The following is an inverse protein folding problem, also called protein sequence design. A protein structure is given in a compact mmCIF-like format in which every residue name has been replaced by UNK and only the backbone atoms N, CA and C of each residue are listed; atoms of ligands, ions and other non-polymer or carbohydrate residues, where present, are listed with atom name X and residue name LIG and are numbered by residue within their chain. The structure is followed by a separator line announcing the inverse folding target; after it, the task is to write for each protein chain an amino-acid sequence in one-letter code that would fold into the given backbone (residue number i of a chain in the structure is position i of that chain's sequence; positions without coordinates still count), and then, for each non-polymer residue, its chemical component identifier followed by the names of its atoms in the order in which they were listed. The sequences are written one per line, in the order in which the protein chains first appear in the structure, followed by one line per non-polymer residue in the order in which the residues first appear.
data_IF_187018766408
#
_entry.id   IF_187018766408
#
_cell.length_a   1.000
_cell.length_b   1.000
_cell.length_c   1.000
_cell.angle_alpha   90.00
_cell.angle_beta   90.00
_cell.angle_gamma   90.00
#
_symmetry.space_group_name_H-M   'P 1'
#
loop_
_entity.id
_entity.type
_entity.pdbx_description
1 polymer ?
#
# COMPACT_ATOMS: atom_id res chain seq x y z
N UNK A 1 -13.38 4.55 14.20
CA UNK A 1 -12.55 4.01 14.21
C UNK A 1 -11.33 4.92 14.99
N UNK A 2 -10.52 4.01 15.97
CA UNK A 2 -9.86 4.53 17.07
C UNK A 2 -8.93 5.26 16.24
N UNK A 3 -8.53 6.43 16.96
CA UNK A 3 -7.40 7.09 16.28
C UNK A 3 -6.33 5.84 17.34
N UNK A 4 -5.39 5.21 16.58
CA UNK A 4 -4.26 4.82 16.64
C UNK A 4 -3.61 5.43 16.83
N UNK A 5 -3.21 6.25 17.81
CA UNK A 5 -2.13 7.03 18.65
C UNK A 5 -0.67 6.42 18.18
N UNK A 6 -0.26 7.18 17.41
CA UNK A 6 1.60 6.98 17.16
C UNK A 6 1.69 6.98 18.82
N UNK A 7 2.36 5.98 19.40
CA UNK A 7 2.47 5.72 20.72
C UNK A 7 4.22 5.56 20.48
N UNK A 8 4.35 7.27 20.94
CA UNK A 8 6.08 7.41 21.34
C UNK A 8 6.05 7.05 22.53
N UNK A 9 6.35 5.86 23.02
CA UNK A 9 6.63 5.21 24.04
C UNK A 9 8.22 5.81 24.53
N UNK A 10 7.41 7.03 25.53
CA UNK A 10 8.44 7.62 25.95
C UNK A 10 8.62 6.26 27.21
N UNK A 11 8.98 5.51 27.62
CA UNK A 11 9.10 4.49 28.81
C UNK A 11 10.71 4.64 28.79
N UNK A 12 11.54 4.03 30.05
CA UNK A 12 12.88 3.14 30.05
C UNK A 12 13.35 2.33 29.29
N UNK A 13 14.71 2.74 28.70
CA UNK A 13 14.97 1.26 27.68
C UNK A 13 14.51 0.18 28.33
N UNK A 14 14.47 -0.42 27.12
CA UNK A 14 13.73 -1.50 27.43
C UNK A 14 15.38 -2.34 28.23
N UNK A 15 14.64 -3.07 29.10
CA UNK A 15 16.22 -4.16 30.55
C UNK A 15 16.08 -5.30 29.68
N UNK A 16 16.73 -5.21 28.44
CA UNK A 16 17.65 -6.04 27.61
C UNK A 16 18.99 -5.84 27.67
N UNK A 17 19.41 -6.26 28.71
CA UNK A 17 21.02 -6.22 28.87
C UNK A 17 22.11 -6.60 28.15
N UNK A 18 21.65 -6.74 27.25
CA UNK A 18 22.56 -6.97 25.67
C UNK A 18 21.87 -7.12 24.33
N UNK A 19 21.39 -5.50 23.76
CA UNK A 19 20.66 -4.63 22.88
C UNK A 19 22.55 -4.54 22.15
N UNK A 20 22.47 -5.09 21.29
CA UNK A 20 23.61 -4.78 19.86
C UNK A 20 23.36 -3.38 19.49
N UNK A 21 23.67 -1.98 19.44
CA UNK A 21 23.73 -0.96 19.53
C UNK A 21 24.50 -0.70 18.13
N UNK A 22 23.77 -0.59 16.90
CA UNK A 22 24.31 -0.40 15.75
C UNK A 22 24.28 1.15 15.89
N UNK A 23 25.37 1.90 15.05
CA UNK A 23 25.00 3.68 14.95
C UNK A 23 24.54 3.84 13.59
N UNK A 24 22.75 4.29 13.16
CA UNK A 24 22.04 4.75 12.56
C UNK A 24 22.71 5.95 11.68
N UNK A 25 22.52 7.57 12.62
CA UNK A 25 23.03 8.64 12.27
C UNK A 25 23.24 9.16 13.58
N UNK A 26 23.92 10.31 13.28
CA UNK A 26 24.34 11.47 13.82
C UNK A 26 23.01 11.08 15.38
N UNK A 27 23.09 10.91 16.46
CA UNK A 27 22.51 11.02 17.20
C UNK A 27 21.74 10.18 17.74
N UNK A 28 21.23 9.08 16.51
CA UNK A 28 20.69 7.86 16.69
C UNK A 28 21.01 6.65 16.52
N UNK A 29 20.86 5.37 17.30
CA UNK A 29 21.01 4.30 16.91
C UNK A 29 20.24 2.93 16.94
N UNK A 30 20.48 2.19 16.57
CA UNK A 30 19.46 0.94 16.12
C UNK A 30 19.56 -0.21 17.18
N UNK A 31 18.76 -0.57 17.78
CA UNK A 31 18.44 -1.52 18.74
C UNK A 31 17.56 -3.19 18.20
N UNK A 32 18.36 -3.96 18.26
CA UNK A 32 17.74 -5.05 17.76
C UNK A 32 17.29 -5.91 18.69
N UNK A 33 16.14 -6.62 18.68
CA UNK A 33 15.85 -7.54 19.85
C UNK A 33 16.51 -8.81 19.76
N UNK A 34 16.88 -9.36 20.94
CA UNK A 34 17.78 -10.84 20.87
C UNK A 34 17.14 -11.74 20.21
N UNK A 35 17.49 -12.67 19.37
CA UNK A 35 17.39 -13.60 18.07
C UNK A 35 16.27 -14.67 18.45
N UNK A 36 15.44 -14.31 18.80
CA UNK A 36 14.59 -15.87 19.51
C UNK A 36 13.04 -15.83 19.36
N UNK A 37 13.13 -14.94 18.75
CA UNK A 37 11.31 -14.68 18.43
C UNK A 37 10.88 -14.22 16.97
N UNK A 38 9.93 -14.01 16.08
CA UNK A 38 9.75 -13.42 14.75
C UNK A 38 9.41 -11.84 15.34
N UNK A 39 9.70 -11.25 16.68
CA UNK A 39 10.34 -10.01 16.57
C UNK A 39 11.90 -9.77 16.67
N UNK A 40 12.73 -10.34 16.02
CA UNK A 40 13.95 -10.64 15.64
C UNK A 40 14.52 -9.50 14.27
N UNK A 41 13.21 -9.26 13.23
CA UNK A 41 13.56 -9.22 12.33
C UNK A 41 12.95 -7.14 12.69
N UNK A 42 12.38 -7.02 13.81
CA UNK A 42 12.31 -5.78 14.36
C UNK A 42 13.46 -5.22 14.87
N UNK A 43 13.94 -3.94 14.47
CA UNK A 43 14.65 -2.93 15.14
C UNK A 43 13.79 -1.80 15.78
N UNK A 44 14.29 -1.49 16.78
CA UNK A 44 14.09 -0.17 17.51
C UNK A 44 14.98 1.30 17.24
N UNK A 45 14.82 2.36 16.37
CA UNK A 45 15.42 3.38 16.33
C UNK A 45 15.25 3.95 17.38
N UNK A 46 16.47 4.69 18.23
CA UNK A 46 16.60 5.53 19.79
C UNK A 46 17.75 6.34 19.73
N UNK A 47 16.97 7.62 20.17
CA UNK A 47 18.33 8.64 20.77
C UNK A 47 19.44 8.04 21.34
N UNK A 48 20.07 8.43 21.00
CA UNK A 48 21.76 7.95 21.59
C UNK A 48 22.15 7.91 23.05
N UNK A 49 22.26 9.20 23.62
CA UNK A 49 22.40 9.28 24.77
C UNK A 49 21.40 9.35 25.95
N UNK A 50 20.10 9.61 25.36
CA UNK A 50 18.80 9.43 26.34
C UNK A 50 18.41 7.63 26.28
N UNK A 51 18.60 7.33 24.92
CA UNK A 51 17.88 5.53 24.77
C UNK A 51 16.18 5.88 24.69
N UNK A 52 15.77 7.03 24.33
CA UNK A 52 14.64 7.00 24.00
C UNK A 52 14.31 6.66 22.76
N UNK A 53 13.01 5.77 22.39
CA UNK A 53 12.58 5.13 21.08
C UNK A 53 11.90 6.36 20.22
N UNK A 54 12.65 6.88 19.23
CA UNK A 54 12.38 7.46 18.45
C UNK A 54 11.17 6.92 17.27
N UNK A 55 11.56 5.74 16.93
CA UNK A 55 11.02 4.59 16.16
C UNK A 55 10.68 3.07 16.58
N UNK A 56 9.72 2.60 17.02
CA UNK A 56 9.78 1.16 17.48
C UNK A 56 9.10 0.27 15.89
N UNK A 57 9.36 -1.07 16.35
CA UNK A 57 9.46 -1.80 15.29
C UNK A 57 9.80 -1.95 14.00
N UNK A 58 10.38 -1.27 13.65
CA UNK A 58 11.10 -0.61 12.79
C UNK A 58 11.51 -2.26 11.71
N UNK A 59 10.55 -2.39 10.49
CA UNK A 59 11.07 -4.02 9.74
C UNK A 59 12.67 -3.95 8.78
N UNK A 60 13.48 -4.37 8.97
CA UNK A 60 14.75 -4.18 8.72
C UNK A 60 14.81 -4.07 7.19
N UNK A 61 13.91 -4.39 6.59
CA UNK A 61 14.29 -3.80 4.97
C UNK A 61 13.73 -2.99 4.54
N UNK A 62 12.89 -2.24 5.88
CA UNK A 62 12.58 -0.67 5.71
C UNK A 62 13.73 -0.20 6.02
N UNK A 63 14.94 -0.40 6.94
CA UNK A 63 15.70 1.07 7.38
C UNK A 63 16.32 1.58 6.43
N UNK A 64 16.63 0.94 5.10
CA UNK A 64 17.65 2.10 4.43
C UNK A 64 16.65 3.57 3.74
N UNK A 65 14.99 3.52 3.71
CA UNK A 65 14.11 3.91 3.39
C UNK A 65 13.86 4.82 4.91
N UNK A 66 13.71 4.41 5.78
CA UNK A 66 13.91 5.26 7.00
C UNK A 66 15.09 6.02 7.14
N UNK A 67 16.09 5.37 7.23
CA UNK A 67 17.21 6.26 7.05
C UNK A 67 17.48 7.47 6.35
N UNK A 68 16.74 7.68 5.04
CA UNK A 68 16.57 8.32 3.93
C UNK A 68 15.71 9.81 4.80
N UNK A 69 14.35 9.57 5.40
CA UNK A 69 13.46 10.23 5.91
C UNK A 69 14.28 10.89 6.97
N UNK A 70 15.30 10.27 8.12
CA UNK A 70 15.05 10.93 8.97
C UNK A 70 16.27 11.45 8.92
N UNK A 71 17.23 11.12 7.83
CA UNK A 71 18.60 11.90 7.65
C UNK A 71 18.21 13.34 6.87
N UNK A 72 16.86 14.23 7.02
CA UNK A 72 16.67 15.33 6.79
C UNK A 72 16.90 16.45 8.05
N UNK A 73 17.02 15.84 8.94
CA UNK A 73 17.11 16.42 10.27
C UNK A 73 18.28 16.20 11.24
N UNK A 74 18.78 16.99 11.85
CA UNK A 74 19.99 16.99 12.92
C UNK A 74 19.10 15.92 14.00
N UNK A 75 19.70 15.04 14.75
CA UNK A 75 18.83 14.42 15.78
C UNK A 75 19.96 14.10 16.53
N UNK A 76 21.52 15.04 16.88
CA UNK A 76 22.18 14.88 17.73
C UNK A 76 21.99 15.88 18.62
N UNK A 77 20.90 17.02 18.42
CA UNK A 77 20.20 17.76 19.47
C UNK A 77 19.52 16.72 20.74
N UNK A 78 19.24 17.56 21.68
CA UNK A 78 18.99 17.17 23.00
C UNK A 78 17.13 16.88 22.40
N UNK A 79 16.33 16.05 23.51
CA UNK A 79 15.19 15.10 23.06
C UNK A 79 14.31 16.43 23.35
N UNK A 80 14.61 17.48 24.03
CA UNK A 80 14.17 18.13 24.61
C UNK A 80 13.43 19.02 23.04
N UNK A 81 14.73 19.76 22.22
CA UNK A 81 14.87 20.34 20.94
C UNK A 81 13.66 19.54 20.25
N UNK A 82 14.32 18.14 20.22
CA UNK A 82 13.68 17.05 19.10
C UNK A 82 12.11 17.19 18.62
N UNK A 83 11.69 17.01 19.99
CA UNK A 83 9.73 16.90 20.30
C UNK A 83 9.46 18.02 20.28
N UNK A 84 9.98 19.04 20.41
CA UNK A 84 9.13 20.54 20.38
C UNK A 84 9.65 21.18 18.95
N UNK A 85 10.25 20.62 18.13
CA UNK A 85 10.47 20.57 16.89
C UNK A 85 9.64 20.07 15.75
N UNK A 86 8.47 21.08 15.38
CA UNK A 86 7.77 20.66 14.15
C UNK A 86 8.40 20.29 12.85
N UNK A 87 9.58 20.17 12.56
CA UNK A 87 10.22 19.27 11.68
C UNK A 87 10.27 17.97 11.94
N UNK A 88 11.39 17.44 12.70
CA UNK A 88 11.30 16.31 13.69
C UNK A 88 10.15 15.77 13.96
N UNK A 89 9.15 15.89 14.44
CA UNK A 89 7.86 15.47 14.41
C UNK A 89 7.21 15.08 12.58
N UNK A 90 7.14 15.87 12.22
CA UNK A 90 6.92 15.88 10.49
C UNK A 90 7.97 14.79 9.92
N UNK A 91 9.14 14.48 10.18
CA UNK A 91 9.40 13.21 9.62
C UNK A 91 9.65 11.88 10.26
N UNK A 92 8.86 12.29 11.88
CA UNK A 92 8.91 11.00 12.27
C UNK A 92 7.82 10.28 11.82
N UNK A 93 6.22 11.47 11.91
CA UNK A 93 4.78 10.94 11.19
C UNK A 93 5.10 10.36 9.71
N UNK A 94 6.46 11.05 9.34
CA UNK A 94 6.67 10.96 7.94
C UNK A 94 7.02 9.21 7.62
N UNK A 95 7.51 8.81 8.15
CA UNK A 95 8.76 7.45 8.75
C UNK A 95 7.55 6.46 9.16
N UNK A 96 6.88 6.87 9.90
CA UNK A 96 5.54 6.19 10.63
C UNK A 96 4.95 5.74 9.77
N UNK A 97 3.79 7.02 9.12
CA UNK A 97 2.93 6.62 7.63
C UNK A 97 3.58 5.88 6.69
N UNK A 98 4.71 5.93 6.40
CA UNK A 98 5.28 5.16 5.31
C UNK A 98 5.55 3.36 5.69
N UNK A 99 5.22 3.05 7.03
CA UNK A 99 5.65 1.77 7.53
C UNK A 99 3.93 1.57 7.63
N UNK A 100 3.21 2.27 8.12
CA UNK A 100 1.62 1.93 8.21
C UNK A 100 1.22 1.50 6.60
N UNK A 101 1.30 2.55 5.39
CA UNK A 101 0.54 2.20 4.47
C UNK A 101 1.60 1.10 3.75
N UNK A 102 2.89 0.82 4.20
CA UNK A 102 3.23 -0.47 3.33
C UNK A 102 2.70 -1.68 3.99
N UNK A 103 2.19 -1.73 5.30
CA UNK A 103 1.68 -2.45 6.13
C UNK A 103 -0.36 -3.07 5.43
N UNK A 104 -0.54 -2.24 5.43
CA UNK A 104 -1.67 -1.96 4.75
C UNK A 104 -1.56 -2.58 2.80
N UNK A 105 -1.01 -1.73 2.52
CA UNK A 105 -0.52 -2.21 0.70
C UNK A 105 -0.08 -3.87 1.28
N UNK A 106 1.02 -4.92 1.85
CA UNK A 106 0.58 -5.87 1.90
C UNK A 106 -0.13 -6.79 2.32
N UNK A 107 -1.00 -6.60 3.40
CA UNK A 107 -2.19 -7.05 3.41
C UNK A 107 -3.38 -6.82 2.55
N UNK A 108 -3.53 -5.93 1.60
CA UNK A 108 -4.37 -6.08 0.30
C UNK A 108 -3.66 -6.57 -0.24
N UNK A 109 -2.68 -7.27 -0.45
CA UNK A 109 -2.29 -7.75 -1.68
C UNK A 109 -2.44 -9.50 -1.02
N UNK A 110 -2.12 -9.78 0.24
CA UNK A 110 -2.27 -11.53 0.49
C UNK A 110 -3.37 -11.41 0.27
N UNK A 111 -4.53 -10.72 0.63
CA UNK A 111 -6.10 -10.66 0.66
C UNK A 111 -6.59 -11.18 -0.98
N UNK A 112 -5.89 -10.28 -1.85
CA UNK A 112 -6.51 -10.24 -3.09
C UNK A 112 -5.65 -11.52 -3.71
N UNK A 113 -4.47 -12.61 -3.50
CA UNK A 113 -3.51 -13.50 -3.02
C UNK A 113 -4.61 -14.68 -3.00
N UNK A 114 -5.15 -14.61 -1.77
CA UNK A 114 -5.71 -15.51 -1.20
C UNK A 114 -7.23 -15.62 -1.49
N UNK A 115 -7.95 -14.94 -2.13
CA UNK A 115 -9.18 -14.29 -2.73
C UNK A 115 -9.51 -15.17 -4.17
N UNK A 116 -8.38 -14.90 -4.48
CA UNK A 116 -8.05 -15.49 -6.60
C UNK A 116 -7.36 -16.39 -6.29
N UNK A 117 -6.59 -17.08 -5.30
CA UNK A 117 -5.64 -18.10 -5.45
C UNK A 117 -4.56 -17.91 -6.29
N UNK A 118 -4.01 -16.76 -6.15
CA UNK A 118 -3.37 -15.92 -7.00
C UNK A 118 -1.56 -16.38 -5.89
N UNK A 119 -0.72 -15.53 -6.24
CA UNK A 119 0.77 -15.37 -5.35
C UNK A 119 0.97 -13.57 -5.25
N UNK A 120 1.67 -13.17 -4.22
CA UNK A 120 2.03 -12.24 -3.92
C UNK A 120 3.49 -11.85 -4.68
N UNK A 121 3.71 -11.05 -5.55
CA UNK A 121 4.77 -11.10 -6.02
C UNK A 121 6.11 -10.30 -5.16
N UNK A 122 7.32 -10.70 -4.74
CA UNK A 122 8.32 -10.05 -4.14
C UNK A 122 9.16 -8.97 -4.46
N UNK A 123 9.11 -7.61 -4.05
CA UNK A 123 9.26 -6.82 -4.41
C UNK A 123 8.82 -5.96 -5.56
N UNK A 124 7.92 -5.63 -5.86
CA UNK A 124 7.04 -5.20 -7.16
C UNK A 124 7.52 -3.57 -7.04
N UNK A 125 7.85 -2.82 -5.69
CA UNK A 125 8.33 -1.64 -6.45
C UNK A 125 9.26 -0.99 -6.25
N UNK A 126 10.41 -1.98 -6.67
CA UNK A 126 12.18 -1.94 -6.71
C UNK A 126 13.19 -2.21 -8.35
N UNK A 127 12.35 -2.61 -9.11
CA UNK A 127 12.45 -3.24 -10.13
C UNK A 127 12.48 -3.25 -11.53
N UNK A 128 13.13 -2.40 -12.36
CA UNK A 128 12.53 -1.74 -13.49
C UNK A 128 12.58 -3.61 -14.29
N UNK A 129 11.23 -3.63 -14.90
CA UNK A 129 10.75 -4.84 -15.69
C UNK A 129 9.78 -5.89 -15.26
N UNK A 130 9.88 -6.15 -14.44
CA UNK A 130 8.78 -7.75 -13.79
C UNK A 130 8.24 -6.91 -12.17
N UNK A 131 7.12 -7.27 -12.14
CA UNK A 131 6.62 -7.51 -10.53
C UNK A 131 5.58 -6.80 -10.43
N UNK A 132 4.39 -6.92 -10.88
CA UNK A 132 3.16 -6.34 -10.44
C UNK A 132 2.45 -7.12 -8.90
N UNK A 133 1.69 -6.65 -8.32
CA UNK A 133 1.18 -7.12 -6.96
C UNK A 133 0.87 -8.53 -6.47
N UNK A 134 -0.31 -8.80 -7.02
CA UNK A 134 -0.74 -10.42 -7.58
C UNK A 134 -0.63 -10.69 -8.60
N UNK A 135 -0.35 -11.86 -8.59
CA UNK A 135 -0.26 -12.81 -9.77
C UNK A 135 -1.68 -14.57 -9.71
N UNK A 136 -2.22 -14.89 -10.58
CA UNK A 136 -3.06 -15.23 -10.65
C UNK A 136 -2.92 -16.04 -12.04
N UNK A 137 -3.23 -17.74 -12.25
CA UNK A 137 -3.42 -18.00 -13.46
C UNK A 137 -3.96 -17.33 -14.56
N UNK A 138 -4.87 -16.55 -14.34
CA UNK A 138 -5.69 -16.08 -15.25
C UNK A 138 -5.54 -14.31 -15.57
N UNK A 139 -5.51 -13.44 -14.01
CA UNK A 139 -4.67 -11.97 -13.45
C UNK A 139 -3.59 -12.00 -13.05
N UNK A 140 -3.43 -10.79 -14.05
CA UNK A 140 -1.96 -9.76 -13.29
C UNK A 140 -2.83 -8.84 -12.54
N UNK A 141 -1.99 -8.31 -11.52
CA UNK A 141 -3.17 -7.51 -10.86
C UNK A 141 -2.10 -6.77 -10.11
N UNK A 142 -2.67 -5.10 -10.55
CA UNK A 142 -1.87 -4.07 -9.35
C UNK A 142 -2.57 -3.69 -8.10
N UNK A 143 -1.97 -3.28 -6.88
CA UNK A 143 -3.56 -3.63 -5.97
C UNK A 143 -2.96 -1.61 -5.15
N UNK A 144 -3.80 -1.24 -4.88
CA UNK A 144 -3.78 0.64 -4.71
C UNK A 144 -4.65 0.56 -3.31
N UNK A 145 -4.34 0.89 -2.30
CA UNK A 145 -4.93 1.03 -0.97
C UNK A 145 -4.50 2.52 -0.90
N UNK A 146 -5.07 3.31 0.08
CA UNK A 146 -5.38 4.50 0.72
C UNK A 146 -6.47 4.99 1.32
N UNK A 147 -5.56 5.52 2.68
CA UNK A 147 -6.92 6.20 4.11
C UNK A 147 -7.29 7.67 3.52
N UNK A 148 -6.56 8.02 2.39
CA UNK A 148 -7.59 9.32 2.12
C UNK A 148 -8.99 9.08 1.75
N UNK A 149 -9.72 10.36 1.12
CA UNK A 149 -10.66 10.17 0.63
C UNK A 149 -11.00 9.87 -0.63
N UNK A 150 -10.09 9.93 -1.18
CA UNK A 150 -10.00 9.58 -2.49
C UNK A 150 -8.71 8.98 -3.34
N UNK A 151 -8.23 8.43 -4.40
CA UNK A 151 -7.19 8.35 -5.30
C UNK A 151 -7.44 8.33 -6.47
N UNK A 152 -6.52 9.03 -7.04
CA UNK A 152 -6.28 9.08 -8.71
C UNK A 152 -5.49 7.99 -9.16
N UNK A 153 -6.20 7.82 -10.22
CA UNK A 153 -6.07 6.26 -10.95
C UNK A 153 -5.53 6.63 -12.08
N UNK A 154 -4.40 6.87 -12.48
CA UNK A 154 -3.88 7.70 -13.99
C UNK A 154 -3.66 6.53 -15.23
N UNK A 155 -4.46 6.92 -16.39
CA UNK A 155 -4.43 6.15 -17.60
C UNK A 155 -2.47 5.47 -18.11
N UNK A 156 -1.93 6.32 -17.42
CA UNK A 156 -0.56 5.58 -17.65
C UNK A 156 -0.02 4.37 -17.27
N UNK A 157 -0.12 3.96 -15.51
CA UNK A 157 -0.59 3.11 -14.74
C UNK A 157 -1.39 1.65 -15.22
N UNK A 158 -2.90 2.34 -16.05
CA UNK A 158 -3.23 0.70 -16.76
C UNK A 158 -3.06 0.99 -17.82
N UNK A 159 -2.08 1.49 -18.44
CA UNK A 159 -1.87 0.81 -20.00
C UNK A 159 -0.44 0.07 -19.72
N UNK A 160 0.53 0.69 -19.01
CA UNK A 160 1.40 -0.40 -18.34
C UNK A 160 1.29 -2.25 -17.91
N UNK A 161 -0.43 -1.45 -17.27
CA UNK A 161 -0.58 -2.92 -16.72
C UNK A 161 -1.36 -3.35 -17.77
N UNK A 162 -1.59 -3.25 -19.02
CA UNK A 162 -2.62 -3.53 -19.95
C UNK A 162 -1.39 -4.21 -20.79
N UNK A 163 -0.29 -3.57 -20.92
CA UNK A 163 0.57 -4.26 -21.93
C UNK A 163 1.50 -5.30 -21.53
N UNK A 164 2.07 -5.24 -19.94
CA UNK A 164 2.33 -6.67 -19.47
C UNK A 164 1.84 -8.05 -18.67
N UNK A 165 0.32 -7.67 -19.09
CA UNK A 165 -0.55 -8.64 -18.48
C UNK A 165 -0.63 -9.38 -19.95
N UNK A 166 -0.95 -8.68 -20.96
CA UNK A 166 -1.22 -9.30 -22.24
C UNK A 166 0.46 -10.11 -22.95
N UNK A 167 1.28 -9.30 -22.88
CA UNK A 167 2.52 -10.13 -22.86
C UNK A 167 2.92 -11.92 -22.24
N UNK A 168 2.11 -11.55 -21.00
CA UNK A 168 2.00 -13.13 -20.41
C UNK A 168 1.00 -13.82 -20.33
N UNK A 169 -0.40 -13.38 -21.29
CA UNK A 169 -1.11 -14.08 -21.71
C UNK A 169 -2.22 -14.01 -20.26
N UNK A 170 -2.60 -12.67 -19.52
CA UNK A 170 -3.15 -12.68 -18.58
C UNK A 170 -4.29 -11.50 -18.44
N UNK A 171 -5.60 -11.55 -17.97
CA UNK A 171 -6.31 -10.30 -18.38
C UNK A 171 -5.86 -9.32 -16.91
N UNK A 172 -5.69 -7.82 -16.82
CA UNK A 172 -5.20 -7.05 -16.29
C UNK A 172 -5.69 -6.35 -15.03
N UNK A 173 -5.90 -6.14 -14.15
CA UNK A 173 -7.18 -5.96 -13.07
C UNK A 173 -5.95 -5.09 -12.48
N UNK A 174 -6.66 -3.54 -11.97
CA UNK A 174 -6.45 -2.91 -10.92
C UNK A 174 -7.16 -2.70 -10.00
N UNK A 175 -7.03 -3.03 -8.85
CA UNK A 175 -7.81 -2.77 -7.07
C UNK A 175 -7.33 -1.66 -6.71
N UNK A 176 -8.02 -0.77 -6.07
CA UNK A 176 -8.30 -0.01 -5.50
C UNK A 176 -9.22 0.06 -3.97
N UNK A 177 -9.14 0.16 -3.48
CA UNK A 177 -9.34 0.34 -2.03
C UNK A 177 -9.38 1.68 -1.37
N UNK A 178 -9.97 2.19 -0.87
CA UNK A 178 -10.12 3.41 -0.61
C UNK A 178 -11.42 3.43 0.90
N UNK A 179 -10.96 3.81 2.21
CA UNK A 179 -11.61 3.59 3.38
C UNK A 179 -12.32 2.47 3.72
N UNK A 180 -11.53 1.22 3.29
CA UNK A 180 -11.79 -0.42 3.11
C UNK A 180 -13.27 -0.48 2.42
N UNK A 181 -13.67 0.56 1.46
CA UNK A 181 -14.49 -0.08 0.34
C UNK A 181 -13.83 -0.59 -1.05
N UNK A 182 -13.46 -1.23 -1.61
CA UNK A 182 -12.36 -1.88 -2.92
C UNK A 182 -13.15 -2.25 -4.51
N UNK A 183 -12.85 -1.24 -5.56
CA UNK A 183 -13.34 -1.05 -6.68
C UNK A 183 -12.30 -2.00 -7.36
N UNK A 184 -12.28 -2.86 -8.34
CA UNK A 184 -11.62 -3.56 -9.35
C UNK A 184 -11.94 -2.65 -10.73
N UNK A 185 -10.60 -2.63 -11.61
CA UNK A 185 -11.06 -2.11 -13.20
C UNK A 185 -9.93 -2.75 -14.05
N UNK A 186 -11.44 -3.12 -15.06
CA UNK A 186 -10.60 -3.76 -15.59
C UNK A 186 -11.08 -3.04 -17.53
N UNK A 187 -10.27 -3.59 -18.45
CA UNK A 187 -10.69 -3.03 -19.91
C UNK A 187 -11.93 -3.70 -20.51
N UNK A 188 -12.64 -3.24 -20.96
CA UNK A 188 -14.25 -3.69 -21.28
C UNK A 188 -14.17 -4.95 -21.29
N UNK A 189 -13.44 -4.70 -23.01
CA UNK A 189 -13.52 -6.15 -23.55
C UNK A 189 -12.75 -7.48 -22.84
N UNK A 190 -12.08 -7.18 -21.41
CA UNK A 190 -12.17 -8.53 -20.75
C UNK A 190 -13.47 -8.91 -20.02
N UNK A 191 -14.21 -8.07 -20.28
CA UNK A 191 -15.47 -8.52 -19.36
C UNK A 191 -16.79 -9.38 -19.77
N UNK A 192 -17.42 -9.92 -19.38
CA UNK A 192 -19.23 -10.45 -19.86
C UNK A 192 -19.36 -9.35 -20.38
N UNK A 193 -20.03 -9.55 -21.70
CA UNK A 193 -21.16 -8.31 -22.40
C UNK A 193 -22.35 -7.73 -21.49
N UNK A 194 -23.01 -9.17 -20.58
CA UNK A 194 -23.87 -8.74 -19.68
C UNK A 194 -24.07 -8.26 -18.68
N UNK A 195 -22.79 -8.29 -18.11
CA UNK A 195 -22.14 -7.71 -16.95
C UNK A 195 -21.80 -6.16 -17.59
N UNK A 196 -21.38 -5.87 -18.39
CA UNK A 196 -21.27 -4.68 -18.98
C UNK A 196 -22.40 -3.82 -19.63
N UNK A 197 -23.37 -4.65 -20.09
CA UNK A 197 -24.57 -3.93 -20.63
C UNK A 197 -25.57 -3.03 -19.79
N UNK A 198 -25.17 -3.49 -17.91
CA UNK A 198 -25.91 -2.55 -17.11
C UNK A 198 -25.38 -1.92 -15.96
N UNK A 199 -23.56 -1.46 -16.96
CA UNK A 199 -23.19 -0.27 -16.26
C UNK A 199 -23.59 0.97 -16.28
N UNK A 200 -23.66 1.69 -15.45
CA UNK A 200 -23.35 3.11 -15.21
C UNK A 200 -22.57 3.60 -15.72
N UNK A 201 -23.01 4.37 -16.56
CA UNK A 201 -21.68 5.09 -16.97
C UNK A 201 -21.34 6.25 -16.51
N UNK A 202 -20.17 6.47 -15.93
CA UNK A 202 -19.61 7.54 -14.98
C UNK A 202 -18.79 8.25 -16.59
N UNK A 203 -19.60 9.16 -16.76
CA UNK A 203 -18.76 9.67 -18.15
C UNK A 203 -17.89 11.05 -17.90
N UNK A 204 -16.33 10.63 -17.99
CA UNK A 204 -14.95 11.18 -18.31
C UNK A 204 -14.74 10.54 -19.40
N UNK A 205 -14.81 11.80 -19.99
CA UNK A 205 -14.20 11.40 -21.19
C UNK A 205 -12.51 12.55 -21.65
N UNK A 206 -12.03 11.55 -22.17
CA UNK A 206 -10.30 12.49 -23.17
C UNK A 206 -9.47 13.21 -21.89
N UNK A 207 -9.52 12.35 -20.70
CA UNK A 207 -8.73 11.94 -19.44
C UNK A 207 -7.92 11.69 -19.46
N UNK A 208 -6.88 12.04 -18.98
CA UNK A 208 -5.89 10.95 -18.67
C UNK A 208 -5.47 10.48 -17.09
N UNK A 209 -6.38 10.73 -16.14
CA UNK A 209 -6.94 10.27 -15.32
C UNK A 209 -8.52 10.34 -14.46
N UNK A 210 -8.66 9.67 -13.83
CA UNK A 210 -9.98 9.96 -12.65
C UNK A 210 -9.87 9.40 -11.78
N UNK A 211 -10.88 9.72 -10.72
CA UNK A 211 -10.49 9.82 -9.43
C UNK A 211 -11.86 8.38 -8.19
N UNK A 212 -11.66 8.04 -7.97
CA UNK A 212 -11.94 6.83 -6.98
C UNK A 212 -12.38 7.56 -5.97
N UNK A 213 -13.55 7.58 -5.73
CA UNK A 213 -13.73 8.37 -4.30
C UNK A 213 -15.34 8.11 -3.94
N UNK A 214 -16.01 8.74 -2.50
CA UNK A 214 -17.03 8.06 -2.23
C UNK A 214 -18.41 7.70 -3.58
N UNK A 215 -18.39 8.58 -4.25
CA UNK A 215 -19.35 8.68 -5.46
C UNK A 215 -19.10 7.38 -6.21
N UNK A 216 -18.24 7.45 -6.57
CA UNK A 216 -17.96 6.07 -7.62
C UNK A 216 -17.88 4.75 -7.11
N UNK A 217 -17.77 4.66 -5.77
CA UNK A 217 -17.88 3.36 -4.79
C UNK A 217 -19.20 3.24 -4.44
N UNK A 218 -20.05 4.28 -4.29
CA UNK A 218 -21.17 3.93 -3.93
C UNK A 218 -22.18 3.82 -5.20
N UNK A 219 -21.29 4.07 -7.02
CA UNK A 219 -22.27 3.74 -7.90
C UNK A 219 -21.99 2.19 -8.02
N UNK A 220 -20.71 1.67 -8.01
CA UNK A 220 -20.39 -0.04 -8.16
C UNK A 220 -20.80 -0.55 -7.09
N UNK A 221 -21.09 -0.04 -5.87
CA UNK A 221 -21.92 -0.44 -4.94
C UNK A 221 -23.29 -1.64 -5.56
N UNK A 222 -23.98 -0.30 -6.29
CA UNK A 222 -25.33 -1.30 -6.97
C UNK A 222 -24.81 -1.93 -8.65
N UNK A 223 -23.86 -1.95 -8.93
CA UNK A 223 -23.40 -2.94 -10.33
C UNK A 223 -22.12 -2.41 -10.59
N UNK A 224 -21.74 -1.85 -12.15
CA UNK A 224 -20.39 -1.99 -12.67
C UNK A 224 -20.54 0.20 -13.17
N UNK A 225 -19.46 0.42 -13.36
CA UNK A 225 -19.80 2.08 -13.76
C UNK A 225 -18.59 1.95 -14.73
N UNK A 226 -18.70 2.25 -16.03
CA UNK A 226 -17.88 2.60 -17.01
C UNK A 226 -17.11 3.74 -17.09
N UNK A 227 -16.05 4.04 -17.28
CA UNK A 227 -15.22 5.11 -17.33
C UNK A 227 -14.26 5.12 -19.23
N UNK A 228 -14.01 6.18 -19.43
CA UNK A 228 -13.93 6.36 -21.18
C UNK A 228 -12.36 6.82 -21.09
N UNK A 229 -11.07 6.71 -21.02
CA UNK A 229 -10.14 7.30 -21.22
C UNK A 229 -9.17 7.63 -22.21
N UNK A 230 -8.02 7.86 -22.20
CA UNK A 230 -7.85 7.99 -23.85
C UNK A 230 -7.05 6.79 -24.42
N UNK A 231 -6.76 5.95 -23.39
CA UNK A 231 -6.06 4.47 -23.79
C UNK A 231 -7.08 3.57 -23.73
N UNK A 232 -8.70 3.41 -23.83
CA UNK A 232 -9.45 2.45 -24.13
C UNK A 232 -11.06 3.06 -22.86
N UNK A 233 -11.46 1.91 -23.42
CA UNK A 233 -12.90 1.92 -22.00
C UNK A 233 -12.31 0.86 -20.81
N UNK A 234 -12.75 1.25 -19.80
CA UNK A 234 -12.84 0.39 -18.58
C UNK A 234 -13.78 0.31 -17.87
N UNK A 235 -14.06 -0.63 -17.41
CA UNK A 235 -15.02 -1.26 -16.69
C UNK A 235 -14.42 -1.47 -14.34
N UNK A 236 -15.01 -0.61 -14.12
CA UNK A 236 -15.20 -0.70 -12.21
C UNK A 236 -16.09 -1.43 -11.83
N UNK A 237 -16.13 -2.46 -11.17
CA UNK A 237 -16.45 -3.93 -10.70
C UNK A 237 -16.26 -3.09 -8.77
N UNK A 238 -17.44 -3.29 -8.25
CA UNK A 238 -17.43 -3.99 -6.91
C UNK A 238 -16.52 -5.09 -6.39
N UNK A 239 -15.64 -5.15 -6.17
CA UNK A 239 -14.93 -6.14 -5.75
C UNK A 239 -15.11 -7.57 -5.41
N UNK A 240 -16.22 -7.41 -5.04
CA UNK A 240 -17.24 -8.78 -4.49
C UNK A 240 -17.79 -9.03 -5.96
N UNK A 241 -18.44 -8.17 -6.62
CA UNK A 241 -19.10 -8.88 -7.74
C UNK A 241 -17.60 -9.23 -8.98
N UNK A 242 -16.64 -8.36 -8.61
CA UNK A 242 -15.26 -9.13 -9.91
C UNK A 242 -14.87 -10.76 -9.11
N UNK A 243 -14.75 -10.90 -7.66
CA UNK A 243 -14.66 -12.13 -7.38
C UNK A 243 -15.70 -13.23 -7.99
N UNK A 244 -16.83 -12.63 -7.82
CA UNK A 244 -17.86 -13.90 -8.22
C UNK A 244 -17.44 -13.79 -10.08
N UNK A 245 -17.08 -13.08 -10.85
CA UNK A 245 -16.91 -13.30 -12.10
C UNK A 245 -15.73 -14.12 -12.41
N UNK A 246 -14.54 -13.73 -11.36
CA UNK A 246 -13.19 -14.34 -11.78
C UNK A 246 -13.09 -15.94 -10.88
N UNK A 247 -14.04 -15.77 -10.04
CA UNK A 247 -13.96 -17.84 -9.71
C UNK A 247 -15.14 -18.66 -10.09
N UNK A 248 -15.77 -17.65 -11.72
CA UNK A 248 -16.49 -18.56 -12.37
C UNK A 248 -17.50 -19.50 -11.43
N UNK A 249 -17.87 -19.22 -10.59
CA UNK A 249 -18.98 -19.81 -9.83
C UNK A 249 -20.14 -19.96 -10.80
N UNK A 250 -20.64 -20.96 -11.06
CA UNK A 250 -22.17 -20.75 -11.66
C UNK A 250 -23.29 -20.70 -10.65
N UNK A 251 -23.70 -19.52 -11.03
CA UNK A 251 -25.06 -19.26 -10.85
C UNK A 251 -25.97 -20.55 -10.10
N UNK A 252 -25.77 -20.97 -8.84
CA UNK A 252 -26.70 -21.97 -8.09
C UNK A 252 -28.17 -21.77 -8.07
#
# INVERSE_FOLDING_TARGET
MKNEKVIVVVGKAPTYKKLRCVHFLPGLVLNRAPDKSRSAQLTNITHRDTGVAILNYVPEGDLPRIKRSLAQEDWSLSLGEIFYSTTHRQVIEGAVNYMADRDSSKKQEKRIAEDLGGKVQPASGSRWGYKRDVRTPEYLIEAKISDAPSVSVVEKDLRFLKQQAYQQGKIPVYVVEVRGSSVAILPKEEVDPELADGATKLVVRGVKSFTVNSKVLSTVEEGAAEVTLLSGNYLLLNYAAFLHTAKGVPDG
#
